data_IF_973853952783
#
_entry.id   IF_973853952783
#
_cell.length_a   1.000
_cell.length_b   1.000
_cell.length_c   1.000
_cell.angle_alpha   90.00
_cell.angle_beta   90.00
_cell.angle_gamma   90.00
#
_symmetry.space_group_name_H-M   'P 1'
#
loop_
_entity.id
_entity.type
_entity.pdbx_description
1 polymer ?
#
# COMPACT_ATOMS: atom_id res chain seq x y z
N UNK A 1 -5.34 22.86 9.34
CA UNK A 1 -5.00 22.07 9.12
C UNK A 1 -3.22 22.17 9.52
N UNK A 2 -2.44 21.80 9.41
CA UNK A 2 -0.90 22.24 9.72
C UNK A 2 -0.18 21.80 8.41
N UNK A 3 0.52 22.38 8.21
CA UNK A 3 1.70 22.20 7.23
C UNK A 3 2.96 22.73 8.45
N UNK A 4 3.66 21.35 7.62
CA UNK A 4 4.98 21.18 8.35
C UNK A 4 6.08 21.52 6.94
N UNK A 5 7.40 22.14 7.58
CA UNK A 5 8.19 22.47 6.56
C UNK A 5 9.75 21.80 6.72
N UNK A 6 9.82 20.71 6.30
CA UNK A 6 11.46 19.89 6.63
C UNK A 6 12.16 20.93 5.55
N UNK A 7 13.42 21.55 6.30
CA UNK A 7 14.30 22.22 5.71
C UNK A 7 15.65 21.34 5.34
N UNK A 8 16.30 21.14 6.43
CA UNK A 8 17.46 20.44 6.19
C UNK A 8 17.65 19.42 7.38
N UNK A 9 18.39 18.08 7.03
CA UNK A 9 18.87 17.34 7.56
C UNK A 9 20.40 17.36 7.57
N UNK A 10 20.93 17.26 9.08
CA UNK A 10 22.61 17.81 9.24
C UNK A 10 23.00 16.31 9.69
N UNK A 11 23.95 15.88 9.35
CA UNK A 11 24.96 14.35 9.88
C UNK A 11 26.26 15.00 10.14
N UNK A 12 26.57 15.06 11.62
CA UNK A 12 26.90 15.09 13.05
C UNK A 12 28.40 13.87 12.89
N UNK A 13 27.47 12.99 13.05
CA UNK A 13 27.77 11.44 12.89
C UNK A 13 27.52 10.21 11.97
N UNK A 14 27.94 9.28 11.44
CA UNK A 14 27.28 8.47 10.58
C UNK A 14 27.62 7.35 11.76
N UNK A 15 26.46 6.28 11.38
CA UNK A 15 26.68 5.19 12.52
C UNK A 15 27.99 4.28 11.86
N UNK A 16 28.66 4.61 10.84
CA UNK A 16 28.86 3.39 9.79
C UNK A 16 30.81 4.23 9.62
N UNK A 17 31.37 3.28 10.72
CA UNK A 17 33.18 3.27 10.68
C UNK A 17 33.61 3.83 9.64
N UNK A 18 33.39 3.25 8.13
CA UNK A 18 33.87 3.59 6.96
C UNK A 18 32.50 3.77 6.20
N UNK A 19 32.66 5.02 5.71
CA UNK A 19 31.43 4.96 4.59
C UNK A 19 30.58 6.36 4.62
N UNK A 20 29.52 6.33 3.65
CA UNK A 20 27.86 7.41 4.51
C UNK A 20 27.20 6.55 4.54
N UNK A 21 26.37 7.10 5.58
CA UNK A 21 24.99 6.31 5.91
C UNK A 21 24.09 6.59 4.32
N UNK A 22 23.86 5.47 4.00
CA UNK A 22 22.76 5.59 2.70
C UNK A 22 21.33 5.85 2.99
N UNK A 23 21.20 6.90 3.98
CA UNK A 23 20.00 7.14 4.54
C UNK A 23 18.36 7.51 3.70
N UNK A 24 17.67 6.52 4.59
CA UNK A 24 15.78 6.58 3.89
C UNK A 24 15.33 7.64 5.31
N UNK A 25 15.10 8.87 4.81
CA UNK A 25 13.98 9.35 5.88
C UNK A 25 12.90 9.40 5.35
N UNK A 26 11.75 8.13 6.30
CA UNK A 26 10.40 8.33 5.76
C UNK A 26 9.62 9.23 6.53
N UNK A 27 8.73 9.49 5.81
CA UNK A 27 7.45 11.01 6.26
C UNK A 27 5.84 10.04 6.65
N UNK A 28 5.48 10.51 8.07
CA UNK A 28 3.94 9.69 7.96
C UNK A 28 3.50 10.85 8.60
N UNK A 29 2.34 11.15 7.74
CA UNK A 29 1.28 11.96 8.22
C UNK A 29 0.17 11.18 8.98
N UNK A 30 0.21 11.71 9.94
CA UNK A 30 -1.18 11.10 10.68
C UNK A 30 -1.73 9.44 10.88
N UNK A 31 -0.28 8.88 10.69
CA UNK A 31 0.23 7.48 10.80
C UNK A 31 0.19 6.99 8.92
N UNK A 32 -0.11 7.92 8.26
CA UNK A 32 0.36 7.76 6.67
C UNK A 32 1.48 7.57 6.51
N UNK A 33 2.56 6.62 6.00
CA UNK A 33 3.75 7.20 4.79
C UNK A 33 3.10 7.72 3.54
N UNK A 34 3.76 9.19 3.60
CA UNK A 34 3.46 9.98 2.49
C UNK A 34 4.70 9.97 1.51
N UNK A 35 5.66 10.20 1.95
CA UNK A 35 7.15 9.59 0.99
C UNK A 35 8.47 9.44 1.87
N UNK A 36 9.62 8.70 1.35
CA UNK A 36 10.44 8.22 1.36
C UNK A 36 11.44 9.24 0.91
N UNK A 37 12.31 10.13 1.42
CA UNK A 37 13.66 10.45 0.94
C UNK A 37 14.68 9.47 1.02
N UNK A 38 15.63 9.98 -0.06
CA UNK A 38 16.72 8.76 -0.18
C UNK A 38 18.25 9.87 -0.29
N UNK A 39 19.39 9.87 0.29
CA UNK A 39 20.28 10.70 0.26
C UNK A 39 21.78 10.21 0.80
N UNK A 40 22.49 9.75 0.39
CA UNK A 40 23.79 9.82 1.31
C UNK A 40 24.20 10.95 1.59
N UNK A 41 24.51 10.37 3.07
CA UNK A 41 25.20 11.75 3.80
C UNK A 41 26.23 10.98 4.72
N UNK A 42 27.45 11.58 4.86
CA UNK A 42 28.78 11.77 5.41
C UNK A 42 29.02 12.69 6.63
N UNK A 43 29.49 12.37 7.45
CA UNK A 43 29.90 13.34 8.81
C UNK A 43 30.12 15.00 8.45
N UNK A 44 29.69 15.69 8.93
CA UNK A 44 29.27 17.46 8.73
C UNK A 44 28.45 17.78 7.49
N UNK A 45 27.57 17.01 7.11
CA UNK A 45 26.82 17.09 5.33
C UNK A 45 25.60 17.72 6.41
N UNK A 46 25.14 18.54 4.94
CA UNK A 46 23.74 18.93 4.91
C UNK A 46 23.18 18.55 3.81
N UNK A 47 21.51 18.11 4.02
CA UNK A 47 20.91 17.46 3.22
C UNK A 47 19.57 18.43 3.22
N UNK A 48 19.98 19.17 1.95
CA UNK A 48 18.84 20.85 1.94
C UNK A 48 17.05 19.57 1.46
N UNK A 49 16.28 19.03 2.29
CA UNK A 49 15.31 18.82 2.08
C UNK A 49 14.05 19.57 1.63
N UNK A 50 13.80 20.67 1.90
CA UNK A 50 13.01 21.86 0.85
C UNK A 50 11.66 20.96 0.88
N UNK A 51 11.18 20.17 1.79
CA UNK A 51 9.88 19.42 1.39
C UNK A 51 8.54 20.53 2.38
N UNK A 52 7.52 20.09 1.59
CA UNK A 52 6.44 20.77 2.79
C UNK A 52 5.16 19.69 2.42
N UNK A 53 4.96 19.76 3.52
CA UNK A 53 3.56 18.52 3.74
C UNK A 53 2.69 18.96 4.55
N UNK A 54 1.50 18.70 4.47
CA UNK A 54 0.63 18.80 5.19
C UNK A 54 -0.31 17.73 5.95
N UNK A 55 -0.50 18.16 7.33
CA UNK A 55 -0.58 17.07 8.45
C UNK A 55 -2.22 17.70 9.55
N UNK A 56 -2.25 16.93 10.15
CA UNK A 56 -3.71 17.08 11.10
C UNK A 56 -3.30 17.35 12.40
N UNK A 57 -2.47 16.69 12.87
CA UNK A 57 -2.26 15.77 14.27
C UNK A 57 -1.40 15.77 14.74
N UNK A 58 -0.54 14.95 13.91
CA UNK A 58 1.07 14.69 14.17
C UNK A 58 1.88 14.17 12.66
N UNK A 59 3.30 14.31 13.09
CA UNK A 59 3.81 14.05 11.40
C UNK A 59 5.25 13.03 12.23
N UNK A 60 5.41 12.20 11.87
CA UNK A 60 6.27 10.81 12.63
C UNK A 60 7.58 10.79 11.26
N UNK A 61 9.03 10.99 11.59
CA UNK A 61 9.42 11.14 10.72
C UNK A 61 10.50 9.59 11.07
N UNK A 62 10.63 8.85 10.51
CA UNK A 62 11.33 7.77 10.63
C UNK A 62 12.89 7.82 9.91
N UNK A 63 14.34 7.88 10.30
CA UNK A 63 15.86 7.62 9.08
C UNK A 63 15.95 6.13 9.56
N UNK A 64 16.35 6.08 8.59
CA UNK A 64 17.34 4.21 8.44
C UNK A 64 18.55 4.80 7.72
N UNK A 65 19.44 4.16 8.25
CA UNK A 65 20.57 3.39 7.16
C UNK A 65 20.20 2.39 5.98
N UNK A 66 20.58 2.79 5.16
CA UNK A 66 20.05 1.56 3.99
C UNK A 66 21.55 0.39 3.47
N UNK A 67 22.27 -0.08 4.83
CA UNK A 67 23.48 -0.82 4.16
C UNK A 67 22.66 -1.82 3.23
N UNK A 68 23.11 -1.65 2.29
CA UNK A 68 22.72 -2.95 1.04
C UNK A 68 23.90 -3.70 0.86
N UNK A 69 24.74 -4.16 1.65
CA UNK A 69 26.37 -4.40 0.48
C UNK A 69 26.84 -5.22 1.17
N UNK A 70 26.80 -5.94 2.85
CA UNK A 70 26.89 -6.88 3.20
C UNK A 70 25.54 -8.03 3.65
N UNK A 71 25.89 -9.16 3.95
CA UNK A 71 25.09 -10.05 4.32
C UNK A 71 24.84 -10.13 5.90
N UNK A 72 24.19 -9.76 6.33
CA UNK A 72 24.01 -9.08 7.99
C UNK A 72 24.00 -7.79 8.61
N UNK A 73 24.31 -6.88 7.89
CA UNK A 73 23.92 -5.51 7.72
C UNK A 73 22.35 -5.67 7.49
N UNK A 74 21.42 -5.08 8.33
CA UNK A 74 19.70 -4.97 8.11
C UNK A 74 19.76 -3.45 7.90
N UNK A 75 18.73 -2.78 7.43
CA UNK A 75 18.51 -1.65 7.37
C UNK A 75 18.39 -0.84 9.04
N UNK A 76 19.19 -0.31 9.58
CA UNK A 76 19.06 0.05 10.90
C UNK A 76 18.71 1.33 11.27
N UNK A 77 17.88 1.36 11.95
CA UNK A 77 17.07 2.78 12.59
C UNK A 77 17.74 3.52 13.38
N UNK A 78 18.22 4.25 12.44
CA UNK A 78 19.01 5.53 12.89
C UNK A 78 18.07 6.45 14.28
N UNK A 79 16.68 6.59 13.91
CA UNK A 79 15.77 7.22 14.83
C UNK A 79 14.36 7.15 14.52
N UNK A 80 13.74 7.54 15.32
CA UNK A 80 12.18 8.18 15.48
C UNK A 80 11.94 9.90 15.81
N UNK A 81 11.63 10.81 15.21
CA UNK A 81 10.66 11.95 15.19
C UNK A 81 9.71 12.27 15.81
N UNK A 82 8.88 12.95 16.33
CA UNK A 82 7.46 13.47 16.32
C UNK A 82 7.31 14.56 16.59
N UNK A 83 6.80 14.83 16.00
CA UNK A 83 6.34 16.66 15.29
C UNK A 83 5.25 16.81 15.61
N UNK A 84 4.72 17.93 16.26
CA UNK A 84 3.35 17.75 16.81
C UNK A 84 2.74 19.18 15.99
N UNK A 85 1.17 19.53 15.92
CA UNK A 85 0.58 20.85 15.49
C UNK A 85 0.76 21.97 15.94
N UNK A 86 1.69 22.40 16.90
CA UNK A 86 2.06 23.41 17.49
C UNK A 86 2.72 24.24 16.16
N UNK A 87 2.67 25.71 16.20
CA UNK A 87 3.22 26.13 15.09
C UNK A 87 4.52 27.22 15.74
N UNK A 88 5.95 26.43 15.13
CA UNK A 88 7.30 26.41 15.35
C UNK A 88 7.83 27.13 14.18
N UNK A 89 8.92 27.72 14.25
CA UNK A 89 10.09 28.51 13.17
C UNK A 89 11.48 27.70 13.77
N UNK A 90 11.65 27.01 12.46
CA UNK A 90 13.40 26.49 12.65
C UNK A 90 13.21 25.89 13.91
N UNK A 91 12.30 25.01 13.87
CA UNK A 91 12.86 24.22 15.52
C UNK A 91 13.58 22.86 14.87
N UNK A 92 14.25 22.50 16.14
CA UNK A 92 14.96 21.42 15.74
C UNK A 92 14.32 19.86 16.40
N UNK A 93 15.02 18.73 15.57
CA UNK A 93 15.10 17.44 16.34
C UNK A 93 15.97 16.30 15.92
N UNK A 94 16.33 15.69 17.00
CA UNK A 94 17.42 14.81 16.54
C UNK A 94 16.97 13.07 16.67
N UNK A 95 17.87 12.53 15.47
CA UNK A 95 17.85 10.96 15.63
C UNK A 95 19.23 10.74 16.04
N UNK A 96 19.16 9.72 17.48
CA UNK A 96 20.61 9.42 17.54
C UNK A 96 19.83 7.82 18.18
N UNK A 97 19.75 7.13 17.58
CA UNK A 97 19.93 5.59 17.83
C UNK A 97 20.83 5.35 16.67
N UNK A 98 21.79 3.94 17.09
CA UNK A 98 22.79 3.51 16.37
C UNK A 98 24.22 4.34 16.31
N UNK A 99 24.17 4.89 16.98
CA UNK A 99 25.91 5.28 17.12
C UNK A 99 25.73 7.00 16.27
N UNK A 100 24.44 7.34 15.36
CA UNK A 100 24.27 8.21 14.67
C UNK A 100 24.29 9.39 15.48
N UNK A 101 24.22 10.98 15.06
CA UNK A 101 23.54 11.96 15.55
C UNK A 101 23.20 12.88 14.08
N UNK A 102 21.81 12.93 14.17
CA UNK A 102 21.33 13.81 12.87
C UNK A 102 20.78 15.06 13.50
N UNK A 103 20.67 15.90 13.28
CA UNK A 103 19.84 17.10 13.39
C UNK A 103 18.44 17.44 12.58
N UNK A 104 17.63 17.49 12.54
CA UNK A 104 16.28 17.92 11.65
C UNK A 104 16.08 19.09 11.91
N UNK A 105 16.02 20.26 11.16
CA UNK A 105 15.48 21.38 10.89
C UNK A 105 14.48 21.43 10.54
N UNK A 106 12.97 22.24 10.85
CA UNK A 106 11.77 22.14 10.73
C UNK A 106 10.99 23.32 10.86
N UNK A 107 10.00 23.71 9.83
CA UNK A 107 8.49 24.75 10.55
C UNK A 107 7.61 23.88 10.52
N UNK A 108 6.82 24.57 11.48
CA UNK A 108 5.44 24.38 11.38
C UNK A 108 4.42 25.66 11.49
N UNK A 109 3.38 25.69 10.75
CA UNK A 109 2.57 26.37 10.06
C UNK A 109 1.26 26.27 10.24
N UNK A 110 0.02 27.17 10.66
CA UNK A 110 -1.02 26.81 10.83
C UNK A 110 -1.46 27.39 9.02
N UNK A 111 -2.29 26.13 8.57
CA UNK A 111 -3.09 26.28 7.14
C UNK A 111 -4.58 26.05 7.53
N UNK A 112 -5.25 27.50 8.01
CA UNK A 112 -6.51 27.40 8.05
C UNK A 112 -7.58 27.64 6.84
N UNK A 113 -6.80 27.83 5.43
CA UNK A 113 -7.38 27.87 4.16
C UNK A 113 -8.14 25.98 3.69
N UNK A 114 -7.28 25.60 5.01
CA UNK A 114 -7.73 23.72 4.38
C UNK A 114 -7.98 23.34 5.38
N UNK A 115 -9.20 22.84 4.90
CA UNK A 115 -10.36 22.11 6.06
C UNK A 115 -9.63 20.84 6.40
N UNK A 116 -9.94 20.61 8.15
CA UNK A 116 -8.89 19.70 8.47
C UNK A 116 -9.05 18.40 8.35
N UNK A 117 -9.61 17.98 7.54
CA UNK A 117 -10.49 16.48 7.49
C UNK A 117 -10.33 15.61 6.21
N UNK A 118 -9.92 16.79 4.88
CA UNK A 118 -9.85 16.22 3.30
C UNK A 118 -8.42 16.49 2.58
N UNK A 119 -7.34 15.71 3.33
CA UNK A 119 -6.21 16.15 2.63
C UNK A 119 -6.05 15.38 1.34
N UNK A 120 -6.96 14.01 1.14
CA UNK A 120 -7.38 13.23 -0.34
C UNK A 120 -7.22 14.42 -1.27
N UNK A 121 -8.73 14.93 -0.94
CA UNK A 121 -9.39 15.98 -2.23
C UNK A 121 -8.32 17.34 -2.30
N UNK A 122 -7.45 17.45 -1.47
CA UNK A 122 -6.68 18.79 -1.88
C UNK A 122 -5.58 18.13 -2.38
N UNK A 123 -4.67 17.04 -2.69
CA UNK A 123 -3.97 15.86 -3.03
C UNK A 123 -4.41 16.04 -4.82
N UNK A 124 -5.89 15.76 -4.91
CA UNK A 124 -6.83 15.46 -6.08
C UNK A 124 -6.71 17.14 -6.44
N UNK A 125 -6.95 17.92 -5.97
CA UNK A 125 -6.93 19.47 -6.72
C UNK A 125 -5.43 20.04 -7.02
N UNK A 126 -4.71 19.36 -6.21
CA UNK A 126 -3.01 19.70 -6.52
C UNK A 126 -2.52 18.73 -8.06
N UNK A 127 -3.22 17.42 -7.54
CA UNK A 127 -2.67 17.04 -9.10
C UNK A 127 -3.36 17.12 -10.48
N UNK A 128 -5.29 17.66 -10.54
CA UNK A 128 -5.56 18.95 -11.43
C UNK A 128 -4.90 19.78 -11.86
N UNK A 129 -5.16 20.54 -10.92
CA UNK A 129 -3.73 22.13 -11.21
C UNK A 129 -2.03 21.51 -11.75
N UNK A 130 -1.70 20.41 -11.57
CA UNK A 130 0.00 20.47 -11.99
C UNK A 130 -0.37 20.36 -13.43
N UNK A 131 0.83 21.01 -13.69
CA UNK A 131 0.92 21.40 -15.42
C UNK A 131 2.23 20.36 -16.14
N UNK A 132 2.49 19.49 -14.79
CA UNK A 132 3.44 18.25 -15.45
C UNK A 132 2.76 17.33 -16.64
N UNK A 133 3.63 17.11 -17.19
CA UNK A 133 2.85 16.08 -18.49
C UNK A 133 3.19 15.11 -17.70
N UNK A 134 2.13 14.11 -18.99
CA UNK A 134 1.64 12.90 -18.71
C UNK A 134 2.59 12.00 -19.75
N UNK A 135 2.69 10.91 -18.74
CA UNK A 135 3.76 9.52 -19.44
C UNK A 135 2.81 8.63 -20.10
N UNK A 136 1.90 8.78 -20.27
CA UNK A 136 0.59 7.61 -20.63
C UNK A 136 -0.38 8.27 -21.54
N UNK A 137 0.18 8.32 -22.96
CA UNK A 137 -0.26 9.30 -24.22
C UNK A 137 -2.00 8.76 -24.42
N UNK A 138 -2.48 7.61 -24.09
CA UNK A 138 -3.59 6.93 -24.08
C UNK A 138 -5.01 7.18 -23.14
N UNK A 139 -4.05 7.83 -21.97
CA UNK A 139 -5.03 7.89 -20.71
C UNK A 139 -5.22 9.92 -20.16
N UNK A 140 -6.51 9.72 -20.31
CA UNK A 140 -7.35 11.62 -20.24
C UNK A 140 -6.41 11.77 -19.05
N UNK A 141 -5.79 12.77 -18.16
CA UNK A 141 -5.63 13.30 -16.97
C UNK A 141 -6.80 13.77 -16.51
N UNK A 142 -7.74 14.21 -17.05
CA UNK A 142 -9.90 15.01 -16.66
C UNK A 142 -9.77 13.53 -16.35
N UNK A 143 -10.31 12.29 -17.12
CA UNK A 143 -10.72 11.20 -16.71
C UNK A 143 -10.30 10.23 -15.23
N UNK A 144 -8.75 10.60 -15.38
CA UNK A 144 -8.24 9.99 -14.26
C UNK A 144 -8.72 11.03 -13.02
N UNK A 145 -8.46 11.97 -12.51
CA UNK A 145 -8.97 13.14 -11.72
C UNK A 145 -10.80 13.00 -11.32
N UNK A 146 -11.11 12.92 -12.35
CA UNK A 146 -12.70 11.97 -12.12
C UNK A 146 -12.85 10.69 -11.65
N UNK A 147 -11.92 9.80 -11.61
CA UNK A 147 -12.16 8.74 -11.20
C UNK A 147 -11.34 8.82 -9.44
N UNK A 148 -10.49 9.89 -9.55
CA UNK A 148 -9.72 9.37 -8.09
C UNK A 148 -10.91 10.12 -7.31
N UNK A 149 -11.46 11.56 -7.51
CA UNK A 149 -12.85 11.95 -7.12
C UNK A 149 -13.95 10.66 -6.79
N UNK A 150 -14.18 10.16 -7.75
CA UNK A 150 -15.74 8.97 -7.56
C UNK A 150 -15.18 7.65 -6.52
N UNK A 151 -12.95 7.52 -6.28
CA UNK A 151 -13.36 6.59 -5.48
C UNK A 151 -12.74 6.98 -3.67
N UNK A 152 -12.60 8.44 -4.11
CA UNK A 152 -12.50 9.17 -2.59
C UNK A 152 -14.02 8.83 -2.03
N UNK A 153 -14.78 9.28 -2.85
CA UNK A 153 -16.65 9.35 -2.59
C UNK A 153 -17.16 7.46 -2.35
N UNK A 154 -16.64 6.74 -2.96
CA UNK A 154 -16.75 5.56 -3.00
C UNK A 154 -15.71 4.42 -3.67
N UNK A 155 -15.42 4.01 -2.48
CA UNK A 155 -14.19 3.17 -2.99
C UNK A 155 -14.35 2.27 -3.52
N UNK A 156 -15.49 1.50 -3.04
CA UNK A 156 -16.54 0.21 -3.24
C UNK A 156 -16.13 0.14 -5.30
N UNK A 157 -16.12 0.89 -5.60
CA UNK A 157 -16.39 1.06 -6.92
C UNK A 157 -15.22 1.10 -7.90
N UNK A 158 -14.24 0.85 -7.56
CA UNK A 158 -12.98 0.16 -7.78
C UNK A 158 -13.08 -1.42 -8.60
N UNK A 159 -13.09 -1.76 -9.74
CA UNK A 159 -13.14 -3.10 -10.25
C UNK A 159 -12.19 -3.24 -11.88
N UNK A 160 -12.13 -4.47 -11.18
CA UNK A 160 -11.15 -5.17 -12.25
C UNK A 160 -12.03 -5.62 -13.72
N UNK A 161 -13.24 -5.26 -13.56
CA UNK A 161 -14.12 -5.89 -14.79
C UNK A 161 -13.83 -7.42 -15.30
N UNK A 162 -13.60 -8.09 -16.34
CA UNK A 162 -13.52 -9.63 -16.59
C UNK A 162 -12.07 -9.81 -16.56
N UNK A 163 -11.41 -9.34 -15.87
CA UNK A 163 -9.60 -9.40 -15.64
C UNK A 163 -8.82 -10.02 -15.18
N UNK A 164 -8.15 -10.76 -14.93
CA UNK A 164 -7.58 -11.67 -13.58
C UNK A 164 -6.88 -10.76 -12.92
N UNK A 165 -7.29 -9.69 -12.47
CA UNK A 165 -6.61 -8.76 -11.14
C UNK A 165 -6.79 -8.89 -10.25
N UNK A 166 -7.90 -9.99 -10.07
CA UNK A 166 -7.90 -9.88 -8.17
C UNK A 166 -7.14 -9.83 -7.12
N UNK A 167 -6.35 -10.16 -6.98
CA UNK A 167 -5.00 -9.84 -6.05
C UNK A 167 -4.52 -7.90 -6.21
N UNK A 168 -4.15 -7.51 -7.41
CA UNK A 168 -3.75 -6.22 -7.61
C UNK A 168 -5.39 -5.57 -7.13
N UNK A 169 -6.31 -5.68 -7.30
CA UNK A 169 -7.55 -4.97 -7.63
C UNK A 169 -8.12 -5.23 -5.96
N UNK A 170 -8.06 -6.46 -5.51
CA UNK A 170 -7.97 -6.19 -3.57
C UNK A 170 -6.61 -5.22 -2.54
N UNK A 171 -5.75 -4.84 -3.33
CA UNK A 171 -5.06 -3.76 -2.65
C UNK A 171 -5.19 -2.95 -2.86
N UNK A 172 -5.56 -2.43 -4.41
CA UNK A 172 -5.90 -1.19 -4.51
C UNK A 172 -7.14 -0.68 -4.21
N UNK A 173 -8.00 -1.60 -4.18
CA UNK A 173 -9.38 -0.94 -2.78
C UNK A 173 -8.62 -0.69 -1.68
N UNK A 174 -7.92 -1.02 -1.21
CA UNK A 174 -8.30 -1.33 0.22
C UNK A 174 -7.21 -0.19 0.32
N UNK A 175 -6.15 0.06 -0.07
CA UNK A 175 -5.83 1.32 -0.42
C UNK A 175 -6.30 2.52 -0.67
N UNK A 176 -6.92 2.38 -1.61
CA UNK A 176 -8.19 3.83 -2.05
C UNK A 176 -9.41 3.59 -0.41
N UNK A 177 -9.45 2.38 0.24
CA UNK A 177 -10.37 2.50 1.62
C UNK A 177 -9.44 3.26 2.86
N UNK A 178 -8.60 2.50 2.69
CA UNK A 178 -7.75 3.47 4.49
C UNK A 178 -6.68 4.39 4.13
N UNK A 179 -6.41 4.51 3.12
CA UNK A 179 -5.15 5.31 2.46
C UNK A 179 -5.15 6.15 1.12
N UNK A 180 -6.82 7.16 0.97
CA UNK A 180 -6.77 7.66 0.06
C UNK A 180 -6.29 8.74 -0.20
N UNK A 181 -5.35 9.50 0.28
CA UNK A 181 -4.46 10.19 -0.27
C UNK A 181 -3.02 9.47 -0.87
N UNK A 182 -2.64 8.37 0.19
CA UNK A 182 -1.55 7.76 -1.04
C UNK A 182 -2.10 6.85 -2.09
N UNK A 183 -3.08 6.55 -1.97
CA UNK A 183 -3.71 6.36 -3.54
C UNK A 183 -4.08 7.40 -4.69
N UNK A 184 -4.06 8.66 -4.12
CA UNK A 184 -3.69 9.79 -5.03
C UNK A 184 -2.77 9.82 -5.89
N UNK A 185 -1.37 9.95 -4.51
CA UNK A 185 -0.66 10.53 -4.73
C UNK A 185 0.29 9.13 -5.77
N UNK A 186 0.16 7.80 -5.54
CA UNK A 186 0.31 6.72 -6.34
C UNK A 186 -0.07 7.01 -7.92
N UNK A 187 -0.98 7.41 -8.24
CA UNK A 187 -1.42 7.45 -9.20
C UNK A 187 -1.13 8.79 -9.89
N UNK A 188 -0.74 9.84 -9.29
CA UNK A 188 -0.02 10.75 -9.66
C UNK A 188 1.57 10.80 -9.76
N UNK A 189 2.29 10.35 -9.24
CA UNK A 189 3.54 9.56 -9.45
C UNK A 189 3.60 8.76 -10.92
N UNK A 190 2.59 7.78 -10.81
CA UNK A 190 2.35 6.97 -12.22
C UNK A 190 2.00 7.51 -13.37
N UNK A 191 0.83 8.79 -13.55
CA UNK A 191 0.97 9.32 -14.49
C UNK A 191 2.19 10.57 -14.79
N UNK A 192 2.43 11.13 -13.95
CA UNK A 192 3.41 11.98 -14.39
C UNK A 192 4.81 11.66 -14.36
N UNK A 193 5.43 10.75 -14.16
CA UNK A 193 6.77 9.59 -14.21
C UNK A 193 6.67 8.78 -14.66
N UNK A 194 5.71 7.90 -15.06
CA UNK A 194 5.52 6.79 -15.32
C UNK A 194 5.97 5.44 -14.29
N UNK A 195 6.13 6.03 -12.80
CA UNK A 195 6.35 4.96 -11.56
C UNK A 195 6.15 5.57 -10.78
N UNK A 196 5.87 4.59 -9.19
CA UNK A 196 5.82 5.35 -8.16
C UNK A 196 6.65 4.76 -7.37
N UNK A 197 6.91 5.17 -6.00
CA UNK A 197 7.85 4.71 -4.99
C UNK A 197 6.67 3.91 -3.69
N UNK A 198 7.28 2.73 -4.01
CA UNK A 198 6.32 1.67 -2.69
C UNK A 198 6.93 2.22 -1.43
N UNK A 199 7.40 1.56 -0.23
CA UNK A 199 8.18 1.29 0.72
C UNK A 199 9.54 1.66 0.44
N UNK A 200 10.16 0.75 -0.31
CA UNK A 200 11.67 0.17 -0.32
C UNK A 200 11.81 0.47 -1.45
N UNK A 201 11.25 0.15 -2.62
CA UNK A 201 11.57 0.32 -4.22
C UNK A 201 10.69 1.34 -4.98
N UNK A 202 11.24 1.46 -5.94
CA UNK A 202 10.24 1.94 -7.32
C UNK A 202 10.13 0.90 -7.93
N UNK A 203 8.78 1.03 -8.33
CA UNK A 203 8.06 -0.05 -9.11
C UNK A 203 7.45 0.94 -10.74
N UNK A 204 8.15 1.02 -11.81
CA UNK A 204 8.03 1.71 -13.10
C UNK A 204 6.87 0.81 -14.12
N UNK A 205 6.10 1.85 -14.57
CA UNK A 205 5.35 0.64 -15.77
C UNK A 205 6.28 0.95 -16.89
N UNK A 206 6.32 0.08 -17.65
CA UNK A 206 7.27 -0.35 -19.05
C UNK A 206 6.34 0.56 -19.87
N UNK A 207 7.22 0.87 -20.95
CA UNK A 207 6.59 1.37 -22.02
C UNK A 207 5.79 0.96 -23.08
N UNK A 208 5.37 -0.13 -22.86
CA UNK A 208 4.42 -0.97 -23.64
C UNK A 208 3.17 -1.07 -23.18
N UNK A 209 3.56 -0.79 -21.45
CA UNK A 209 1.99 -1.30 -21.17
C UNK A 209 1.71 0.68 -20.66
N UNK A 210 2.35 1.42 -20.76
CA UNK A 210 1.92 3.10 -20.84
C UNK A 210 1.26 3.47 -22.36
N UNK A 211 1.83 2.87 -23.17
CA UNK A 211 1.31 2.89 -24.79
C UNK A 211 -0.44 2.31 -24.72
N UNK A 212 -0.42 1.57 -24.44
CA UNK A 212 -1.97 1.26 -24.26
C UNK A 212 -3.02 1.78 -23.68
N UNK A 213 -4.59 1.65 -24.21
CA UNK A 213 -5.48 2.50 -23.48
C UNK A 213 -6.30 1.91 -22.55
N UNK A 214 -6.98 1.86 -21.62
CA UNK A 214 -7.12 1.18 -20.02
C UNK A 214 -8.16 -0.31 -20.54
N UNK A 215 -7.56 -1.17 -20.54
CA UNK A 215 -7.69 -2.22 -20.64
C UNK A 215 -9.50 -2.79 -20.32
N UNK A 216 -10.31 -3.39 -20.68
CA UNK A 216 -12.06 -4.01 -20.84
C UNK A 216 -12.58 -3.47 -19.87
N UNK A 217 -12.63 -1.49 -19.99
CA UNK A 217 -13.46 -0.67 -19.87
C UNK A 217 -12.99 -0.42 -18.28
N UNK A 218 -12.14 -0.77 -17.24
CA UNK A 218 -11.52 -0.04 -15.89
C UNK A 218 -11.88 1.41 -16.40
N UNK A 219 -11.81 1.57 -15.07
CA UNK A 219 -11.46 3.12 -15.54
C UNK A 219 -10.04 3.50 -14.98
N UNK A 220 -9.84 4.29 -15.65
CA UNK A 220 -8.10 4.68 -15.87
C UNK A 220 -7.13 5.31 -14.73
N UNK A 221 -7.70 5.19 -13.99
CA UNK A 221 -6.65 5.34 -12.59
C UNK A 221 -6.62 4.02 -12.36
N UNK A 222 -7.76 3.61 -11.96
CA UNK A 222 -7.59 1.72 -11.53
C UNK A 222 -6.69 1.25 -12.18
N UNK A 223 -6.80 0.92 -13.75
CA UNK A 223 -6.12 0.25 -14.73
C UNK A 223 -4.65 0.59 -14.60
N UNK A 224 -4.60 1.94 -14.63
CA UNK A 224 -3.13 2.70 -14.22
C UNK A 224 -2.52 1.70 -13.20
N UNK A 225 -2.56 1.75 -12.42
CA UNK A 225 -2.37 1.06 -10.95
C UNK A 225 -2.21 -0.38 -11.08
N UNK A 226 -3.40 -0.83 -11.49
CA UNK A 226 -3.61 -2.44 -11.38
C UNK A 226 -2.23 -3.25 -12.23
N UNK A 227 -2.71 -2.48 -13.43
CA UNK A 227 -1.94 -3.12 -14.58
C UNK A 227 -0.01 -2.90 -14.39
N UNK A 228 0.49 -2.13 -14.04
CA UNK A 228 1.54 -1.82 -13.09
C UNK A 228 1.96 -2.46 -12.32
N UNK A 229 1.25 -2.85 -11.02
CA UNK A 229 1.29 -4.04 -10.27
C UNK A 229 1.59 -5.32 -10.57
N UNK A 230 0.77 -5.48 -11.62
CA UNK A 230 0.85 -7.02 -12.14
C UNK A 230 1.82 -7.23 -13.13
N UNK A 231 2.09 -6.00 -13.62
CA UNK A 231 3.11 -5.85 -14.48
C UNK A 231 4.64 -6.56 -14.33
N UNK A 232 4.83 -5.55 -13.06
CA UNK A 232 5.96 -5.57 -12.14
C UNK A 232 6.38 -6.05 -10.87
N UNK A 233 5.27 -7.22 -10.91
CA UNK A 233 5.76 -8.16 -9.97
C UNK A 233 6.89 -8.27 -9.52
N UNK A 234 7.81 -9.00 -10.47
CA UNK A 234 9.04 -9.34 -10.04
C UNK A 234 9.84 -7.96 -9.81
N UNK A 235 9.84 -6.97 -9.80
CA UNK A 235 9.77 -5.34 -8.81
C UNK A 235 10.04 -5.02 -7.75
N UNK A 236 8.74 -5.74 -7.17
CA UNK A 236 8.59 -6.08 -5.81
C UNK A 236 8.79 -7.50 -4.80
N UNK A 237 9.46 -8.36 -5.84
CA UNK A 237 9.54 -9.32 -5.24
C UNK A 237 10.64 -10.25 -6.38
N UNK A 238 11.89 -10.69 -5.52
CA UNK A 238 12.84 -11.54 -5.80
C UNK A 238 12.44 -12.87 -6.02
N UNK A 239 12.58 -13.49 -7.20
CA UNK A 239 12.29 -14.74 -7.63
C UNK A 239 12.52 -15.85 -6.79
N UNK A 240 11.87 -16.49 -5.92
CA UNK A 240 12.25 -17.31 -5.07
C UNK A 240 12.35 -18.86 -5.65
N UNK A 241 13.29 -19.67 -5.40
CA UNK A 241 13.31 -21.14 -5.93
C UNK A 241 12.88 -21.41 -5.58
N UNK A 242 11.92 -21.43 -4.10
CA UNK A 242 11.35 -22.63 -3.77
C UNK A 242 10.02 -22.29 -3.80
N UNK A 243 9.13 -21.57 -4.99
CA UNK A 243 8.05 -21.40 -5.17
C UNK A 243 7.36 -23.09 -6.06
N UNK A 244 8.10 -24.28 -5.15
CA UNK A 244 7.50 -25.58 -5.62
C UNK A 244 6.48 -26.02 -4.68
N UNK A 245 5.36 -26.56 -5.43
CA UNK A 245 4.28 -27.11 -4.82
C UNK A 245 2.51 -26.79 -5.27
N UNK A 246 1.30 -26.55 -4.47
CA UNK A 246 0.24 -26.68 -5.52
C UNK A 246 0.47 -25.10 -6.01
N UNK A 247 0.81 -24.40 -5.24
CA UNK A 247 1.00 -23.16 -5.85
C UNK A 247 1.62 -23.00 -7.12
N UNK A 248 2.25 -23.49 -7.67
CA UNK A 248 3.05 -23.52 -8.87
C UNK A 248 1.86 -23.92 -9.83
N UNK A 249 0.65 -24.27 -9.50
CA UNK A 249 0.06 -25.00 -10.12
C UNK A 249 -1.09 -24.16 -10.80
N UNK A 250 -1.15 -22.96 -10.25
CA UNK A 250 -2.12 -21.78 -10.57
C UNK A 250 -1.47 -20.64 -10.98
N UNK A 251 -1.44 -21.49 -12.70
CA UNK A 251 -0.70 -20.39 -13.56
C UNK A 251 -1.69 -19.17 -13.50
N UNK A 252 -1.35 -18.22 -13.57
CA UNK A 252 -2.39 -16.86 -13.40
C UNK A 252 -2.69 -15.85 -12.73
N UNK A 253 -3.19 -16.83 -11.52
CA UNK A 253 -3.79 -16.09 -10.13
C UNK A 253 -2.63 -15.47 -9.97
N UNK A 254 -2.89 -14.12 -8.75
CA UNK A 254 -1.85 -14.05 -7.82
C UNK A 254 -1.51 -14.58 -6.84
N UNK A 255 -0.04 -14.48 -6.26
CA UNK A 255 0.06 -15.96 -5.42
C UNK A 255 0.06 -15.39 -3.99
N UNK A 256 -0.11 -16.08 -2.62
CA UNK A 256 -0.46 -15.30 -1.43
C UNK A 256 1.31 -14.39 -1.31
N UNK A 257 1.90 -14.97 -1.36
CA UNK A 257 3.64 -13.90 -1.47
C UNK A 257 3.28 -12.57 -1.77
N UNK A 258 3.04 -12.85 -3.51
CA UNK A 258 3.07 -11.52 -3.88
C UNK A 258 1.67 -10.57 -3.18
N UNK A 259 0.75 -11.02 -2.53
CA UNK A 259 -0.61 -10.44 -2.24
C UNK A 259 0.20 -9.97 -0.43
N UNK A 260 1.11 -10.40 0.22
CA UNK A 260 1.95 -9.99 0.97
C UNK A 260 2.72 -9.48 0.92
N UNK A 261 3.82 -9.28 -0.07
CA UNK A 261 4.69 -7.76 -0.35
C UNK A 261 4.15 -6.73 -0.25
N UNK A 262 2.87 -6.69 -1.54
CA UNK A 262 1.65 -5.34 -1.86
C UNK A 262 1.55 -5.30 -0.60
N UNK A 263 0.71 -6.25 0.45
CA UNK A 263 0.39 -5.16 1.71
C UNK A 263 1.50 -4.78 2.49
N UNK A 264 2.96 -5.60 2.32
CA UNK A 264 3.83 -4.49 3.27
C UNK A 264 4.60 -3.35 2.11
N UNK A 265 4.34 -3.36 1.19
CA UNK A 265 4.81 -2.60 0.42
C UNK A 265 3.67 -1.03 -0.31
N UNK A 266 2.78 -1.30 -0.40
CA UNK A 266 1.73 -0.45 -0.75
C UNK A 266 0.76 0.10 0.40
N UNK A 267 0.65 -1.00 0.84
CA UNK A 267 -0.26 -1.05 2.26
C UNK A 267 0.39 -0.42 3.49
N UNK A 268 1.67 -0.49 3.41
CA UNK A 268 2.31 -0.04 4.29
C UNK A 268 2.29 -1.01 5.79
N UNK A 269 1.88 -2.37 5.60
CA UNK A 269 2.01 -2.86 6.78
C UNK A 269 3.44 -3.36 7.54
N UNK A 270 3.45 -3.56 8.25
CA UNK A 270 4.62 -3.48 9.05
C UNK A 270 4.86 -5.26 9.63
N UNK A 271 3.61 -5.19 10.29
CA UNK A 271 3.40 -6.81 10.08
C UNK A 271 2.30 -7.58 9.05
N UNK A 272 2.86 -8.33 8.13
CA UNK A 272 2.00 -9.37 7.89
C UNK A 272 2.40 -10.92 7.78
N UNK A 273 1.09 -11.19 7.33
CA UNK A 273 1.43 -12.85 7.93
C UNK A 273 0.16 -13.21 6.59
N UNK A 274 0.60 -14.50 6.03
CA UNK A 274 -0.28 -15.37 5.07
C UNK A 274 -0.48 -16.95 5.91
N UNK A 275 -1.46 -17.27 5.95
CA UNK A 275 -2.10 -18.66 5.96
C UNK A 275 -2.50 -19.95 4.81
N UNK A 276 -2.28 -20.84 4.52
CA UNK A 276 -2.66 -21.37 3.36
C UNK A 276 -4.04 -22.65 4.47
N UNK A 277 -5.12 -22.89 3.73
CA UNK A 277 -6.03 -23.66 4.40
C UNK A 277 -5.77 -25.03 3.56
N UNK A 278 -5.64 -25.29 2.40
CA UNK A 278 -5.50 -26.20 1.28
C UNK A 278 -6.15 -27.95 2.25
N UNK A 279 -5.63 -28.03 3.66
CA UNK A 279 -6.02 -28.95 4.03
C UNK A 279 -6.55 -28.83 5.24
N UNK A 280 -6.67 -27.96 6.26
CA UNK A 280 -7.46 -27.53 7.26
C UNK A 280 -6.90 -26.47 7.79
N UNK A 281 -7.83 -25.85 8.37
CA UNK A 281 -7.50 -23.98 9.15
C UNK A 281 -8.52 -23.21 8.91
N UNK A 282 -9.54 -23.46 7.93
CA UNK A 282 -10.63 -22.34 7.57
C UNK A 282 -11.15 -21.57 8.36
N UNK A 283 -11.89 -22.22 8.94
CA UNK A 283 -12.22 -21.69 10.20
C UNK A 283 -11.37 -20.43 11.22
N UNK A 284 -10.29 -21.03 11.91
CA UNK A 284 -9.11 -19.85 12.57
C UNK A 284 -8.76 -18.98 11.79
N UNK A 285 -8.26 -19.49 10.40
CA UNK A 285 -8.15 -18.16 9.47
C UNK A 285 -9.01 -17.60 9.18
N UNK A 286 -10.43 -17.50 9.10
CA UNK A 286 -11.20 -16.35 9.05
C UNK A 286 -11.43 -15.52 10.02
N UNK A 287 -11.63 -16.49 11.47
CA UNK A 287 -11.64 -15.62 12.90
C UNK A 287 -10.73 -14.67 13.25
N UNK A 288 -9.58 -15.07 12.48
CA UNK A 288 -8.15 -14.05 12.81
C UNK A 288 -8.36 -12.63 11.58
N UNK A 289 -8.30 -13.18 10.44
CA UNK A 289 -9.15 -12.44 9.59
C UNK A 289 -9.65 -11.11 10.03
N UNK A 290 -11.43 -11.49 10.88
CA UNK A 290 -12.07 -10.72 11.36
C UNK A 290 -11.55 -10.30 12.31
N UNK A 291 -10.42 -10.56 13.64
CA UNK A 291 -9.63 -10.10 14.43
C UNK A 291 -8.46 -8.80 13.82
N UNK A 292 -7.72 -9.23 12.76
CA UNK A 292 -7.15 -8.29 12.20
C UNK A 292 -8.07 -7.06 11.46
N UNK A 293 -9.15 -7.44 11.16
CA UNK A 293 -9.89 -6.38 9.88
C UNK A 293 -10.37 -5.52 11.17
N UNK A 294 -11.28 -6.47 12.51
CA UNK A 294 -11.67 -5.52 13.31
C UNK A 294 -10.60 -4.54 14.31
N UNK A 295 -9.32 -4.76 14.36
CA UNK A 295 -8.23 -3.98 14.85
C UNK A 295 -7.81 -3.10 14.01
N UNK A 296 -8.26 -2.63 12.71
CA UNK A 296 -8.28 -1.74 11.91
C UNK A 296 -7.28 -2.15 10.70
N UNK A 297 -6.72 -3.39 10.98
CA UNK A 297 -5.66 -3.72 9.65
C UNK A 297 -6.80 -3.97 8.96
N UNK A 298 -5.42 -4.94 7.59
CA UNK A 298 -6.23 -5.27 6.30
C UNK A 298 -6.24 -7.12 6.42
N UNK A 299 -7.31 -7.48 5.61
CA UNK A 299 -7.26 -8.96 5.46
C UNK A 299 -8.04 -9.30 4.42
N UNK A 300 -7.47 -10.09 3.19
CA UNK A 300 -7.51 -10.78 2.07
C UNK A 300 -8.23 -12.39 2.00
N UNK A 301 -8.78 -12.56 1.19
CA UNK A 301 -9.46 -14.29 1.31
C UNK A 301 -8.85 -14.63 -0.40
N UNK A 302 -8.39 -16.12 0.11
CA UNK A 302 -7.75 -16.32 -0.73
C UNK A 302 -8.83 -17.48 -1.23
N UNK A 303 -9.81 -17.57 -2.34
CA UNK A 303 -10.98 -18.63 -2.19
C UNK A 303 -11.16 -19.25 -3.94
N UNK A 304 -12.31 -19.87 -3.73
CA UNK A 304 -12.90 -20.50 -5.63
C UNK A 304 -14.55 -19.68 -5.44
N UNK A 305 -14.35 -18.76 -6.47
CA UNK A 305 -15.65 -18.41 -6.88
C UNK A 305 -16.64 -18.53 -6.70
N UNK A 306 -17.16 -19.83 -6.49
CA UNK A 306 -17.80 -20.66 -6.12
C UNK A 306 -18.22 -20.30 -4.81
N UNK A 307 -17.58 -20.49 -3.67
CA UNK A 307 -17.98 -19.30 -3.07
C UNK A 307 -19.23 -18.30 -2.84
N UNK A 308 -19.42 -17.75 -4.11
CA UNK A 308 -20.45 -16.60 -4.84
C UNK A 308 -21.93 -17.43 -4.76
N UNK A 309 -21.22 -18.67 -5.33
CA UNK A 309 -22.68 -19.17 -5.94
C UNK A 309 -22.39 -20.56 -6.11
N UNK A 310 -23.02 -21.62 -4.95
CA UNK A 310 -22.21 -22.83 -5.06
C UNK A 310 -22.70 -23.64 -6.66
N UNK A 311 -21.91 -24.60 -6.91
CA UNK A 311 -22.18 -25.22 -7.92
C UNK A 311 -23.57 -26.59 -7.98
N UNK A 312 -23.52 -27.04 -9.43
CA UNK A 312 -24.45 -28.42 -8.97
C UNK A 312 -23.09 -29.47 -8.97
N UNK A 313 -22.25 -29.09 -8.73
CA UNK A 313 -21.21 -30.55 -8.92
C UNK A 313 -20.15 -29.90 -7.67
N UNK A 314 -18.59 -30.50 -7.35
CA UNK A 314 -17.67 -30.58 -6.56
C UNK A 314 -17.33 -29.55 -6.85
N UNK A 315 -17.13 -28.92 -5.73
CA UNK A 315 -16.04 -27.49 -5.81
C UNK A 315 -14.56 -27.62 -6.39
N UNK A 316 -13.97 -27.42 -7.59
CA UNK A 316 -12.65 -27.66 -7.54
C UNK A 316 -11.83 -27.27 -6.68
N UNK A 317 -11.30 -28.03 -6.34
CA UNK A 317 -10.24 -28.44 -5.28
C UNK A 317 -8.73 -27.31 -5.23
N UNK A 318 -9.00 -26.21 -6.11
CA UNK A 318 -7.72 -25.08 -6.05
C UNK A 318 -8.84 -23.64 -6.01
N UNK A 319 -8.33 -22.71 -5.54
CA UNK A 319 -8.46 -21.35 -5.45
C UNK A 319 -8.67 -20.64 -7.16
N UNK A 320 -9.22 -19.67 -7.14
CA UNK A 320 -9.45 -18.77 -8.75
C UNK A 320 -9.41 -17.35 -8.35
N UNK A 321 -9.37 -16.68 -6.75
CA UNK A 321 -9.95 -16.01 -7.28
C UNK A 321 -9.27 -15.15 -5.47
N UNK A 322 -9.22 -13.19 -5.16
CA UNK A 322 -9.03 -12.84 -4.23
C UNK A 322 -9.97 -12.24 -4.09
N UNK A 323 -10.77 -11.89 -2.59
CA UNK A 323 -11.42 -10.92 -1.88
C UNK A 323 -10.83 -10.25 -0.89
N UNK A 324 -11.33 -9.00 -0.66
CA UNK A 324 -11.22 -8.23 0.77
C UNK A 324 -12.06 -8.53 1.72
N UNK A 325 -11.73 -9.16 3.11
CA UNK A 325 -12.89 -9.41 4.22
C UNK A 325 -13.11 -7.92 4.32
N UNK A 326 -14.45 -7.72 4.68
CA UNK A 326 -15.45 -6.75 4.84
C UNK A 326 -16.20 -6.85 5.88
N UNK A 327 -15.91 -7.69 6.91
CA UNK A 327 -16.42 -7.99 8.42
C UNK A 327 -17.95 -8.36 8.43
N UNK A 328 -18.53 -8.63 9.94
CA UNK A 328 -19.88 -9.12 10.00
C UNK A 328 -19.34 -11.18 10.43
N UNK A 329 -18.45 -11.18 10.67
CA UNK A 329 -18.57 -12.76 11.45
C UNK A 329 -18.99 -13.38 12.02
N UNK A 330 -20.19 -13.84 11.85
CA UNK A 330 -21.12 -14.76 12.72
C UNK A 330 -21.16 -16.53 12.20
N UNK A 331 -20.54 -17.20 13.00
CA UNK A 331 -20.68 -18.52 13.55
C UNK A 331 -21.78 -19.16 14.24
N UNK A 332 -22.74 -19.26 13.68
CA UNK A 332 -23.86 -19.78 14.40
C UNK A 332 -24.74 -20.59 13.62
N UNK A 333 -25.50 -21.41 14.65
CA UNK A 333 -26.91 -22.71 13.77
C UNK A 333 -26.33 -23.13 12.72
N UNK A 334 -24.49 -23.75 12.65
CA UNK A 334 -23.93 -24.38 11.19
C UNK A 334 -24.02 -23.84 10.11
N UNK A 335 -23.82 -22.24 10.16
CA UNK A 335 -23.47 -21.55 9.15
C UNK A 335 -22.34 -20.43 9.95
N UNK A 336 -22.00 -20.20 8.44
CA UNK A 336 -20.95 -19.24 8.80
C UNK A 336 -21.49 -18.11 7.66
N UNK A 337 -21.18 -16.63 8.09
CA UNK A 337 -21.89 -15.25 7.59
C UNK A 337 -20.34 -14.47 8.09
N UNK A 338 -20.62 -13.38 6.87
CA UNK A 338 -19.68 -12.54 6.74
C UNK A 338 -19.88 -11.98 5.83
N UNK A 339 -18.83 -10.41 5.40
CA UNK A 339 -19.10 -9.76 4.15
C UNK A 339 -17.34 -9.70 3.41
N UNK A 340 -17.44 -9.98 2.01
CA UNK A 340 -16.20 -9.45 1.46
C UNK A 340 -16.62 -8.39 0.30
N UNK A 341 -15.71 -7.83 0.04
CA UNK A 341 -15.39 -7.51 -1.48
C UNK A 341 -14.71 -7.80 -3.01
N UNK A 342 -15.43 -7.75 -3.58
CA UNK A 342 -15.08 -7.94 -4.73
C UNK A 342 -15.80 -7.38 -6.24
N UNK A 343 -15.22 -7.70 -7.20
CA UNK A 343 -15.80 -7.14 -8.36
C UNK A 343 -16.55 -5.51 -8.22
N UNK A 344 -16.43 -4.41 -7.28
CA UNK A 344 -16.93 -3.61 -7.34
C UNK A 344 -17.76 -3.34 -6.32
N UNK A 345 -17.85 -4.16 -5.41
CA UNK A 345 -19.17 -4.20 -4.85
C UNK A 345 -18.87 -5.21 -2.81
N UNK A 346 -19.43 -4.91 -2.24
CA UNK A 346 -19.51 -5.78 -1.09
C UNK A 346 -21.05 -6.79 -0.98
N UNK A 347 -20.22 -8.27 -0.92
CA UNK A 347 -21.15 -9.25 -0.85
C UNK A 347 -21.41 -10.18 0.26
N UNK A 348 -22.33 -9.85 0.76
CA UNK A 348 -22.83 -10.11 2.16
C UNK A 348 -22.37 -11.66 1.83
N UNK A 349 -22.34 -13.09 2.38
CA UNK A 349 -22.01 -14.36 2.82
C UNK A 349 -22.85 -15.06 3.46
N UNK A 350 -23.23 -16.32 3.49
CA UNK A 350 -24.41 -17.11 4.31
C UNK A 350 -24.33 -18.32 3.46
N UNK A 351 -23.23 -19.45 3.98
CA UNK A 351 -22.66 -20.40 3.68
C UNK A 351 -23.14 -21.64 4.64
N UNK A 352 -23.46 -22.79 4.73
CA UNK A 352 -23.08 -23.67 5.28
C UNK A 352 -21.38 -23.85 5.54
N UNK A 353 -21.10 -24.52 6.69
CA UNK A 353 -19.74 -25.02 7.28
C UNK A 353 -19.28 -25.52 6.29
N UNK A 354 -19.62 -26.37 5.85
CA UNK A 354 -19.16 -27.53 4.81
C UNK A 354 -19.15 -26.81 3.61
N UNK A 355 -19.53 -25.64 3.04
CA UNK A 355 -19.23 -24.72 1.75
C UNK A 355 -18.46 -24.20 2.19
N UNK A 356 -18.09 -23.26 2.83
CA UNK A 356 -16.98 -22.51 3.39
C UNK A 356 -15.78 -23.14 3.50
N UNK A 357 -15.90 -24.56 4.10
CA UNK A 357 -14.62 -24.84 4.14
C UNK A 357 -13.85 -25.38 2.59
N UNK A 358 -14.74 -26.18 1.77
CA UNK A 358 -14.62 -26.45 0.59
C UNK A 358 -13.85 -25.03 -0.63
N UNK A 359 -14.50 -24.01 -0.44
CA UNK A 359 -14.04 -23.00 -0.90
C UNK A 359 -12.82 -21.77 -0.56
N UNK A 360 -12.40 -22.20 0.70
CA UNK A 360 -11.97 -21.32 1.39
C UNK A 360 -9.97 -21.85 1.10
N UNK A 361 -9.03 -21.31 1.03
CA UNK A 361 -7.94 -21.61 0.62
C UNK A 361 -6.38 -20.84 1.49
N UNK A 362 -6.98 -20.07 2.06
CA UNK A 362 -6.01 -19.54 2.48
C UNK A 362 -6.49 -17.71 3.02
N UNK A 363 -5.60 -17.21 3.58
CA UNK A 363 -6.07 -15.46 4.12
C UNK A 363 -4.46 -14.84 3.96
N UNK A 364 -4.43 -13.32 3.55
CA UNK A 364 -3.24 -12.41 3.87
C UNK A 364 -3.66 -11.70 4.87
N UNK A 365 -2.87 -11.34 5.49
CA UNK A 365 -3.09 -10.14 6.84
C UNK A 365 -2.26 -9.63 6.86
N UNK A 366 -2.64 -8.11 7.47
CA UNK A 366 -1.60 -6.83 7.58
C UNK A 366 -1.86 -5.85 8.57
N UNK A 367 -1.35 -5.63 9.66
CA UNK A 367 -1.20 -4.30 10.68
C UNK A 367 -0.37 -3.08 10.34
#
# INVERSE_FOLDING_TARGET
>A
MKQITLENLHCTGTEDWTGADECRLEVYNDGELHFAYRQDLNDDQDWPLNASLLFATTCMLRLFDEDGDFPGDDDDALGVVHIGAADVQHATATFREDDADYTLTYSVVDRPDIGQTDLANFAIDQFEASTAPGVWPQLSKADIIRDLRARRGNPTTINQMNSNFCGPTSIVFELARTQPRRYVDLVRQLYETGGFWSRTHRVDAPQGLRDTHAGQNMSPADWMLIATMRNEENAIFGVSPDSSGVTSQIEGMTTPWEMEGWTSELLLKTTVSNSTTFVWGEFDAIRYAHQVWSSGGSAFIMLHSDMFSPPDGMVPPWPDHWVVYAGGLDESGGRIRFSVYSWGNIYPLDLSLDHFENCMFGIVTGF
#
